data_IF_275504484847
#
_entry.id   IF_275504484847
#
_cell.length_a   1.000
_cell.length_b   1.000
_cell.length_c   1.000
_cell.angle_alpha   90.00
_cell.angle_beta   90.00
_cell.angle_gamma   90.00
#
_symmetry.space_group_name_H-M   'P 1'
#
loop_
_entity.id
_entity.type
_entity.pdbx_description
1 polymer ?
#
# COMPACT_ATOMS: atom_id res chain seq x y z
N UNK A 1 -15.41 -7.62 -10.18
CA UNK A 1 -16.21 -8.88 -9.49
C UNK A 1 -16.31 -8.68 -7.68
N UNK A 2 -15.43 -9.59 -7.65
CA UNK A 2 -15.02 -9.56 -6.19
C UNK A 2 -15.01 -8.80 -5.15
N UNK A 3 -14.06 -8.28 -5.57
CA UNK A 3 -13.22 -6.77 -5.24
C UNK A 3 -14.45 -5.88 -4.38
N UNK A 4 -15.20 -5.74 -5.80
CA UNK A 4 -16.60 -4.86 -5.38
C UNK A 4 -17.53 -5.07 -4.61
N UNK A 5 -17.95 -6.69 -3.95
CA UNK A 5 -18.39 -6.89 -3.01
C UNK A 5 -17.63 -7.00 -1.83
N UNK A 6 -16.27 -6.67 -1.36
CA UNK A 6 -15.78 -6.49 0.05
C UNK A 6 -15.29 -5.36 0.25
N UNK A 7 -14.87 -4.59 -1.23
CA UNK A 7 -14.39 -3.33 -0.94
C UNK A 7 -14.72 -2.49 -1.43
N UNK A 8 -14.23 -0.60 -0.97
CA UNK A 8 -14.69 -0.09 -2.03
C UNK A 8 -13.57 0.47 -2.23
N UNK A 9 -13.32 1.36 -2.83
CA UNK A 9 -12.08 2.12 -3.66
C UNK A 9 -12.28 3.44 -4.05
N UNK A 10 -11.42 3.94 -2.95
CA UNK A 10 -11.07 5.91 -3.40
C UNK A 10 -9.69 5.84 -3.53
N UNK A 11 -9.95 6.59 -4.60
CA UNK A 11 -8.79 7.59 -5.48
C UNK A 11 -8.41 8.34 -4.60
N UNK A 12 -7.16 8.95 -4.74
CA UNK A 12 -6.47 9.73 -3.95
C UNK A 12 -6.67 10.60 -2.76
N UNK A 13 -7.12 9.50 -1.95
CA UNK A 13 -7.82 9.72 -0.63
C UNK A 13 -7.19 10.79 0.47
N UNK A 14 -8.08 12.42 0.66
CA UNK A 14 -7.08 13.48 1.35
C UNK A 14 -7.93 13.78 2.44
N UNK A 15 -8.15 12.57 3.52
CA UNK A 15 -8.64 13.00 4.62
C UNK A 15 -7.49 13.25 5.80
N UNK A 16 -6.55 12.84 5.89
CA UNK A 16 -5.57 12.79 6.48
C UNK A 16 -4.37 13.93 6.24
N UNK A 17 -3.82 13.81 7.70
CA UNK A 17 -2.80 15.01 7.47
C UNK A 17 -1.67 14.79 8.32
N UNK A 18 -0.40 14.86 8.02
CA UNK A 18 1.14 14.33 8.99
C UNK A 18 0.80 14.53 10.35
N UNK A 19 0.66 16.14 10.65
CA UNK A 19 0.53 16.52 11.57
C UNK A 19 -0.52 17.79 12.11
N UNK A 20 -0.88 18.11 13.11
CA UNK A 20 -1.44 19.30 13.71
C UNK A 20 -0.96 20.10 14.84
N UNK A 21 -0.66 21.29 14.21
CA UNK A 21 0.10 22.58 14.78
C UNK A 21 -0.76 23.41 15.49
N UNK A 22 -0.90 24.03 16.80
CA UNK A 22 -1.61 25.02 16.72
C UNK A 22 -0.83 26.66 16.80
N UNK A 23 -1.47 27.15 15.78
CA UNK A 23 -0.71 28.52 15.61
C UNK A 23 -1.70 29.91 15.77
N UNK A 24 -1.76 30.78 16.96
CA UNK A 24 -2.49 31.47 17.11
C UNK A 24 -4.19 31.21 18.01
N UNK A 25 -3.93 29.95 18.76
CA UNK A 25 -4.72 29.68 19.25
C UNK A 25 -5.80 28.43 18.42
N UNK A 26 -5.45 28.26 17.11
CA UNK A 26 -6.21 27.78 16.41
C UNK A 26 -5.36 26.05 16.01
N UNK A 27 -6.16 24.88 16.25
CA UNK A 27 -5.34 24.03 15.70
C UNK A 27 -5.39 23.89 14.10
N UNK A 28 -4.05 24.05 13.38
CA UNK A 28 -3.96 23.81 12.08
C UNK A 28 -3.66 22.53 11.49
N UNK A 29 -4.25 22.18 11.00
CA UNK A 29 -3.56 20.37 9.77
C UNK A 29 -2.76 20.68 8.82
N UNK A 30 -1.35 20.45 8.90
CA UNK A 30 -0.23 20.32 7.90
C UNK A 30 -0.29 19.08 7.57
N UNK A 31 0.52 19.07 6.35
CA UNK A 31 0.69 17.90 5.14
C UNK A 31 -0.08 16.78 4.73
N UNK A 32 -0.69 17.61 4.11
CA UNK A 32 -1.72 16.72 3.43
C UNK A 32 -1.23 15.11 3.09
N UNK A 33 -1.85 14.49 3.21
CA UNK A 33 -1.58 12.77 2.86
C UNK A 33 -2.09 12.34 2.01
N UNK A 34 -2.24 11.99 0.82
CA UNK A 34 -2.59 11.98 -0.39
C UNK A 34 -2.23 10.19 -1.15
N UNK A 35 -2.56 9.12 -0.83
CA UNK A 35 -2.16 7.81 -1.04
C UNK A 35 -3.09 8.01 -3.04
N UNK A 36 -2.70 7.16 -4.14
CA UNK A 36 -2.84 6.81 -4.70
C UNK A 36 -4.76 6.61 -4.64
N UNK A 37 -4.65 4.98 -4.27
CA UNK A 37 -5.64 4.27 -4.05
C UNK A 37 -6.03 4.05 -2.63
N UNK A 38 -7.26 4.15 -2.19
CA UNK A 38 -7.64 3.61 -0.51
C UNK A 38 -8.51 2.24 -0.69
N UNK A 39 -8.38 1.32 -0.26
CA UNK A 39 -9.64 0.25 -0.28
C UNK A 39 -9.98 0.23 1.77
N UNK A 40 -11.70 0.31 0.89
CA UNK A 40 -12.03 0.52 2.68
C UNK A 40 -13.16 -0.99 2.45
N UNK A 41 -13.59 -1.70 3.33
CA UNK A 41 -13.95 -2.67 4.08
C UNK A 41 -15.52 -2.25 3.96
N UNK A 42 -16.36 -2.76 2.67
CA UNK A 42 -18.43 -2.20 2.56
C UNK A 42 -19.05 -3.65 3.08
N UNK A 43 -19.01 -4.59 3.93
CA UNK A 43 -19.29 -5.60 4.58
C UNK A 43 -18.37 -6.23 5.44
N UNK A 44 -19.30 -7.06 6.30
CA UNK A 44 -19.06 -7.49 7.90
C UNK A 44 -18.20 -6.40 8.79
N UNK A 45 -17.45 -7.03 10.04
CA UNK A 45 -17.48 -6.57 11.18
C UNK A 45 -16.59 -5.15 11.04
N UNK A 46 -15.50 -5.01 9.97
CA UNK A 46 -14.67 -4.05 9.44
C UNK A 46 -15.63 -3.41 8.59
N UNK A 47 -16.86 -2.84 8.03
CA UNK A 47 -17.48 -1.94 7.41
C UNK A 47 -17.07 -0.81 7.62
N UNK A 48 -16.76 0.07 6.87
CA UNK A 48 -16.24 1.25 6.91
C UNK A 48 -14.77 2.15 7.41
N UNK A 49 -14.43 0.46 7.98
CA UNK A 49 -12.40 1.06 7.86
C UNK A 49 -11.66 0.34 6.41
N UNK A 50 -10.18 1.42 6.59
CA UNK A 50 -9.71 1.49 5.63
C UNK A 50 -9.19 0.05 5.71
N UNK A 51 -9.14 -1.40 4.41
CA UNK A 51 -8.38 -2.11 4.61
C UNK A 51 -7.22 -1.85 3.79
N UNK A 52 -6.74 -1.20 3.38
CA UNK A 52 -4.82 -1.28 2.11
C UNK A 52 -5.07 0.45 1.71
N UNK A 53 -4.07 0.55 2.00
CA UNK A 53 -3.57 1.57 1.13
C UNK A 53 -2.54 1.05 0.41
N UNK A 54 -3.09 1.85 -1.07
CA UNK A 54 -1.78 1.33 -2.63
C UNK A 54 -1.47 2.45 -3.14
N UNK A 55 -0.15 2.83 -3.31
CA UNK A 55 0.84 4.00 -3.81
C UNK A 55 1.38 3.31 -4.99
N UNK A 56 1.34 4.31 -6.27
CA UNK A 56 1.96 3.79 -7.23
C UNK A 56 3.57 4.88 -8.00
N UNK A 57 4.17 3.95 -8.38
CA UNK A 57 5.80 4.80 -8.27
C UNK A 57 6.15 4.10 -9.88
N UNK A 58 6.78 5.21 -10.18
CA UNK A 58 7.58 4.89 -11.79
C UNK A 58 8.82 4.98 -11.68
N UNK A 59 9.22 4.45 -10.87
CA UNK A 59 11.01 3.88 -10.84
C UNK A 59 11.02 2.51 -11.34
N UNK A 60 11.83 2.01 -11.98
CA UNK A 60 12.35 0.66 -12.16
C UNK A 60 13.25 -0.04 -10.67
N UNK A 61 12.90 -0.98 -10.35
CA UNK A 61 13.63 -1.91 -9.54
C UNK A 61 13.63 -3.24 -9.79
N UNK A 62 15.03 -3.63 -9.36
CA UNK A 62 15.18 -5.10 -9.62
C UNK A 62 14.72 -6.14 -8.67
N UNK A 63 14.11 -7.13 -8.80
CA UNK A 63 13.92 -8.27 -7.61
C UNK A 63 14.58 -9.02 -7.30
N UNK A 64 15.87 -9.58 -7.92
CA UNK A 64 16.97 -10.08 -7.80
C UNK A 64 18.23 -9.44 -7.23
N UNK A 65 17.88 -7.98 -6.78
CA UNK A 65 19.05 -6.87 -5.89
C UNK A 65 18.66 -6.60 -4.80
N UNK A 66 18.96 -7.91 -3.99
CA UNK A 66 18.52 -7.61 -2.36
C UNK A 66 19.75 -6.94 -2.01
N UNK A 67 20.45 -6.90 -2.37
CA UNK A 67 22.28 -6.36 -1.58
C UNK A 67 22.08 -5.20 -1.50
N UNK A 68 21.24 -4.37 -3.03
CA UNK A 68 20.66 -3.08 -2.94
C UNK A 68 19.36 -2.85 -2.43
N UNK A 69 18.97 -3.77 -1.71
CA UNK A 69 17.23 -3.42 -1.07
C UNK A 69 16.33 -3.14 -2.77
N UNK A 70 16.43 -3.89 -3.46
CA UNK A 70 15.80 -4.06 -4.78
C UNK A 70 15.60 -2.54 -5.65
N UNK A 71 16.92 -1.45 -5.54
CA UNK A 71 16.33 -0.23 -5.60
C UNK A 71 15.17 0.13 -4.91
N UNK A 72 15.05 0.03 -4.11
CA UNK A 72 13.75 0.71 -3.25
C UNK A 72 14.02 2.02 -2.66
N UNK A 73 13.54 3.32 -2.50
CA UNK A 73 13.71 4.19 -1.88
C UNK A 73 13.41 4.50 -0.65
N UNK A 74 13.85 4.87 -0.04
CA UNK A 74 13.73 4.72 1.87
C UNK A 74 12.69 6.46 1.76
N UNK A 75 12.85 7.15 1.05
CA UNK A 75 11.79 8.24 0.56
C UNK A 75 10.02 7.78 0.87
N UNK A 76 10.17 6.56 -0.10
CA UNK A 76 8.93 5.75 -0.34
C UNK A 76 8.24 4.82 0.90
N UNK A 77 8.90 3.97 1.66
CA UNK A 77 8.83 3.73 3.10
C UNK A 77 9.13 4.68 4.04
N UNK A 78 9.03 5.73 4.11
CA UNK A 78 8.94 6.95 4.56
C UNK A 78 7.34 7.43 4.40
N UNK A 79 7.47 7.55 3.16
CA UNK A 79 5.72 7.68 3.25
C UNK A 79 4.81 6.55 3.57
N UNK A 80 5.00 5.36 2.79
CA UNK A 80 4.03 4.16 3.29
C UNK A 80 3.97 4.45 5.00
N UNK A 81 4.95 4.42 5.54
CA UNK A 81 5.06 4.50 7.05
C UNK A 81 4.04 5.30 7.49
N UNK A 82 4.20 6.56 6.79
CA UNK A 82 3.34 7.77 7.44
C UNK A 82 1.63 7.71 7.06
N UNK A 83 1.42 6.84 5.96
CA UNK A 83 0.00 6.17 5.32
C UNK A 83 -0.41 5.26 6.52
N UNK A 84 -0.06 4.31 6.43
CA UNK A 84 -0.19 3.12 7.46
C UNK A 84 -0.43 3.68 8.52
N UNK A 85 0.06 4.64 9.18
CA UNK A 85 -0.08 4.95 10.38
C UNK A 85 -1.51 6.20 10.40
N UNK A 86 -1.81 6.59 9.29
CA UNK A 86 -2.23 7.33 9.67
C UNK A 86 -4.07 7.34 9.05
N UNK A 87 -3.74 6.17 7.83
CA UNK A 87 -5.09 5.93 7.41
C UNK A 87 -5.54 4.45 8.06
N UNK A 88 -4.72 3.74 8.49
CA UNK A 88 -4.65 2.11 9.01
C UNK A 88 -4.37 1.87 10.48
N UNK A 89 -4.31 2.74 11.02
CA UNK A 89 -3.98 2.71 12.70
C UNK A 89 -2.49 2.45 13.08
N UNK A 90 -1.87 2.24 12.40
CA UNK A 90 -0.67 1.64 12.31
C UNK A 90 -0.45 -0.34 12.40
N UNK A 91 -1.58 -0.94 11.93
CA UNK A 91 -1.73 -2.21 11.30
C UNK A 91 -2.66 -2.77 10.14
N UNK A 92 -1.91 -3.53 9.19
CA UNK A 92 -2.68 -4.06 8.01
C UNK A 92 -2.09 -3.79 6.91
N UNK A 93 -2.39 -3.69 5.94
CA UNK A 93 -1.68 -4.05 4.79
C UNK A 93 -1.41 -2.37 3.59
N UNK A 94 0.19 -2.24 3.43
CA UNK A 94 0.14 -1.56 2.57
C UNK A 94 0.73 -1.75 1.04
N UNK A 95 1.05 -1.49 -0.22
CA UNK A 95 1.11 -1.94 -1.13
C UNK A 95 1.86 -0.82 -2.28
N UNK A 96 3.26 -1.12 -2.66
CA UNK A 96 3.92 -0.19 -3.68
C UNK A 96 3.79 -1.00 -5.07
N UNK A 97 3.53 -0.32 -5.84
CA UNK A 97 2.90 -0.90 -7.27
C UNK A 97 4.26 0.26 -7.74
N UNK A 98 5.10 -0.90 -8.94
CA UNK A 98 6.07 -0.29 -9.68
C UNK A 98 5.64 -1.25 -11.24
N UNK A 99 6.02 0.19 -12.35
CA UNK A 99 5.59 -0.62 -13.08
C UNK A 99 6.91 -1.86 -13.64
N UNK A 100 6.25 -2.94 -14.43
CA UNK A 100 6.46 -4.70 -14.78
C UNK A 100 7.24 -4.27 -15.73
N UNK A 101 8.94 -5.08 -16.06
CA UNK A 101 9.49 -4.96 -16.47
C UNK A 101 10.84 -6.11 -16.91
N UNK A 102 12.00 -6.69 -17.45
CA UNK A 102 12.17 -7.51 -17.04
C UNK A 102 13.44 -8.10 -16.11
N UNK A 103 13.85 -7.18 -15.10
CA UNK A 103 13.73 -7.56 -13.75
C UNK A 103 13.01 -7.54 -12.71
N UNK A 104 12.21 -7.15 -13.20
CA UNK A 104 10.46 -7.07 -11.97
C UNK A 104 9.45 -7.49 -12.75
N UNK A 105 8.84 -8.45 -12.73
CA UNK A 105 7.85 -9.46 -12.90
C UNK A 105 7.03 -9.97 -12.49
N UNK A 106 7.67 -10.61 -11.13
CA UNK A 106 7.17 -11.02 -9.78
C UNK A 106 6.86 -10.12 -8.39
N UNK A 107 6.34 -10.14 -7.70
CA UNK A 107 6.24 -9.28 -6.60
C UNK A 107 6.96 -10.24 -5.54
N UNK A 108 7.64 -9.45 -5.05
CA UNK A 108 8.47 -9.54 -4.08
C UNK A 108 8.21 -10.36 -2.69
N UNK A 109 8.42 -11.70 -2.86
CA UNK A 109 7.94 -12.87 -1.83
C UNK A 109 7.81 -12.29 -0.18
N UNK A 110 8.74 -11.53 -0.18
CA UNK A 110 8.06 -11.55 1.54
C UNK A 110 7.80 -9.99 1.66
N UNK A 111 7.06 -9.16 2.85
CA UNK A 111 6.65 -8.17 3.10
C UNK A 111 7.47 -7.79 3.84
N UNK A 112 8.10 -6.62 3.72
CA UNK A 112 8.39 -5.70 4.99
C UNK A 112 7.83 -5.02 5.98
N UNK A 113 8.14 -6.03 7.11
CA UNK A 113 7.34 -5.52 7.97
C UNK A 113 7.73 -3.74 8.93
N UNK A 114 6.93 -3.29 9.22
CA UNK A 114 7.23 -1.37 9.64
C UNK A 114 7.25 -1.60 11.59
N UNK A 115 6.53 -2.91 12.25
CA UNK A 115 6.86 -3.01 13.52
C UNK A 115 7.14 -4.75 13.63
N UNK A 116 7.59 -4.74 15.17
CA UNK A 116 8.10 -6.25 14.90
C UNK A 116 7.22 -6.78 16.74
N UNK A 117 7.71 -8.14 16.82
CA UNK A 117 7.04 -8.93 17.87
C UNK A 117 5.64 -8.47 18.51
N UNK A 118 5.05 -8.46 17.18
CA UNK A 118 3.05 -8.22 17.45
C UNK A 118 2.64 -9.93 16.42
N UNK A 119 1.22 -10.52 17.10
CA UNK A 119 0.62 -10.88 15.88
C UNK A 119 0.62 -11.14 14.97
N UNK A 120 0.47 -11.59 14.11
CA UNK A 120 0.28 -11.28 12.48
C UNK A 120 -0.72 -10.48 12.35
N UNK A 121 -1.88 -10.49 12.83
CA UNK A 121 -2.95 -9.68 12.62
C UNK A 121 -3.24 -8.38 12.93
N UNK A 122 -1.95 -7.83 14.17
CA UNK A 122 -1.39 -6.27 14.25
C UNK A 122 -0.09 -5.91 13.52
N UNK A 123 0.73 -6.86 12.49
CA UNK A 123 1.57 -5.90 12.09
C UNK A 123 0.65 -5.03 11.16
N UNK A 124 1.57 -4.08 10.99
CA UNK A 124 1.93 -2.89 9.68
C UNK A 124 2.71 -3.93 8.45
N UNK A 125 2.30 -3.86 7.45
CA UNK A 125 3.06 -4.48 6.18
C UNK A 125 3.10 -3.45 4.87
N UNK A 126 4.13 -3.81 4.41
CA UNK A 126 3.96 -3.35 3.00
C UNK A 126 4.67 -4.79 1.84
N UNK A 127 4.01 -4.60 0.71
CA UNK A 127 4.12 -5.17 -0.57
C UNK A 127 4.72 -4.33 -1.19
N UNK A 128 5.38 -4.94 -1.80
CA UNK A 128 6.15 -4.63 -3.74
C UNK A 128 5.54 -5.39 -4.44
N UNK A 129 4.75 -4.85 -5.41
CA UNK A 129 4.29 -5.53 -6.79
C UNK A 129 4.10 -5.29 -8.08
N UNK A 130 4.41 -5.89 -9.44
CA UNK A 130 4.48 -5.34 -10.68
C UNK A 130 3.26 -4.97 -10.79
N UNK A 131 3.31 -4.28 -12.12
CA UNK A 131 1.72 -3.75 -12.95
C UNK A 131 2.69 -3.75 -14.27
N UNK A 132 2.08 -4.46 -15.43
CA UNK A 132 2.41 -4.34 -16.87
C UNK A 132 1.40 -2.78 -17.12
N UNK A 133 2.08 -2.16 -17.78
CA UNK A 133 1.48 -0.98 -17.97
C UNK A 133 0.87 -1.21 -19.82
N UNK A 134 1.60 -1.84 -20.16
CA UNK A 134 1.38 -2.21 -22.09
C UNK A 134 0.03 -3.39 -21.92
N UNK A 135 -0.33 -3.92 -20.83
CA UNK A 135 -0.86 -5.01 -20.94
C UNK A 135 -2.19 -4.73 -20.80
N UNK A 136 -3.12 -5.21 -20.98
CA UNK A 136 -5.07 -5.36 -21.03
C UNK A 136 -5.10 -5.54 -19.62
N UNK A 137 -6.08 -4.97 -18.51
CA UNK A 137 -6.88 -4.90 -17.92
C UNK A 137 -6.42 -6.74 -17.03
N UNK A 138 -7.49 -7.13 -18.24
CA UNK A 138 -7.72 -8.92 -18.32
C UNK A 138 -5.99 -9.91 -18.46
N UNK A 139 -5.15 -9.23 -19.10
CA UNK A 139 -4.20 -9.87 -19.07
C UNK A 139 -3.29 -9.49 -17.72
N UNK A 140 -3.34 -8.48 -17.07
CA UNK A 140 -2.93 -8.44 -16.07
C UNK A 140 -3.51 -9.27 -14.68
N UNK A 141 -4.94 -9.11 -14.78
CA UNK A 141 -5.44 -10.08 -13.66
C UNK A 141 -5.55 -11.58 -14.01
N UNK A 142 -4.91 -11.92 -15.05
CA UNK A 142 -4.65 -13.26 -15.43
C UNK A 142 -3.15 -13.89 -14.90
N UNK A 143 -1.91 -12.43 -14.82
CA UNK A 143 -0.68 -12.83 -14.42
C UNK A 143 0.09 -12.50 -13.18
N UNK A 144 -1.13 -11.48 -12.96
CA UNK A 144 -0.73 -10.89 -11.35
C UNK A 144 -1.46 -11.66 -10.02
N UNK A 145 -0.92 -12.64 -9.48
CA UNK A 145 -1.01 -12.81 -8.06
C UNK A 145 -0.46 -12.26 -6.89
N UNK A 146 -1.53 -12.15 -6.16
CA UNK A 146 -1.05 -11.13 -4.50
C UNK A 146 -0.47 -12.02 -4.09
N UNK A 147 0.63 -11.55 -3.48
CA UNK A 147 1.82 -12.27 -2.44
C UNK A 147 1.10 -13.29 -1.65
N UNK A 148 1.22 -14.55 -0.99
CA UNK A 148 0.93 -15.56 -0.32
C UNK A 148 1.16 -14.77 1.40
N UNK A 149 -0.31 -14.74 2.20
CA UNK A 149 -0.37 -14.34 3.22
C UNK A 149 -0.75 -12.57 2.96
N UNK A 150 -0.88 -11.74 1.97
CA UNK A 150 -1.50 -10.59 1.40
C UNK A 150 -3.38 -10.61 1.87
N UNK A 151 -3.75 -10.26 2.88
CA UNK A 151 -5.29 -9.55 2.64
C UNK A 151 -5.94 -9.97 1.66
N UNK A 152 -5.17 -9.57 0.36
CA UNK A 152 -5.63 -8.92 -1.07
C UNK A 152 -5.30 -10.74 -1.57
N UNK A 153 -4.80 -11.59 -1.35
CA UNK A 153 -4.68 -13.19 -2.19
C UNK A 153 -5.47 -13.88 -1.66
N UNK A 154 -7.12 -13.60 -1.90
CA UNK A 154 -8.16 -14.52 -1.72
C UNK A 154 -8.70 -14.79 -3.18
#
# INVERSE_FOLDING_TARGET
KELSETYSLKTQASTEYLVKHKQKGRDKKLFQLKPDLLLRYVTGINKDNNACVLDTKWKLINQKDEGNKYGLSQADFYQMFAYGHKYLKGKGELVLIYPSHDDFQEAIEQSFNFNEGVDKSELLRLWIVPFDTSASIAENESRFKWPEGSCLAR
#
